data_IF_369111469054
#
_entry.id   IF_369111469054
#
_cell.length_a   1.000
_cell.length_b   1.000
_cell.length_c   1.000
_cell.angle_alpha   90.00
_cell.angle_beta   90.00
_cell.angle_gamma   90.00
#
_symmetry.space_group_name_H-M   'P 1'
#
loop_
_entity.id
_entity.type
_entity.pdbx_description
1 polymer ?
#
# COMPACT_ATOMS: atom_id res chain seq x y z
N UNK A 1 -13.01 -3.39 21.00
CA UNK A 1 -12.59 -2.14 20.36
C UNK A 1 -12.85 -2.34 18.87
N UNK A 2 -13.40 -1.36 18.12
CA UNK A 2 -13.38 -1.64 16.30
C UNK A 2 -12.30 -0.51 15.84
N UNK A 3 -11.14 -0.87 14.72
CA UNK A 3 -10.49 0.08 14.16
C UNK A 3 -10.57 -0.23 12.52
N UNK A 4 -10.09 1.26 11.62
CA UNK A 4 -10.01 0.96 10.49
C UNK A 4 -8.69 0.35 10.25
N UNK A 5 -9.02 -0.34 8.74
CA UNK A 5 -8.21 -0.75 8.26
C UNK A 5 -7.69 -2.52 8.69
N UNK A 6 -6.84 -3.15 7.72
CA UNK A 6 -6.40 -4.01 8.56
C UNK A 6 -4.87 -4.06 8.05
N UNK A 7 -3.98 -4.82 8.64
CA UNK A 7 -2.12 -5.55 8.40
C UNK A 7 -2.09 -6.77 8.30
N UNK A 8 -1.87 -7.40 7.66
CA UNK A 8 -1.35 -8.89 7.19
C UNK A 8 0.12 -9.30 6.39
N UNK A 9 0.12 -10.38 6.56
CA UNK A 9 1.27 -10.99 5.75
C UNK A 9 1.05 -11.53 4.49
N UNK A 10 1.80 -11.17 3.14
CA UNK A 10 1.49 -12.24 2.05
C UNK A 10 1.76 -13.30 2.22
N UNK A 11 1.54 -14.64 1.77
CA UNK A 11 2.58 -15.70 1.83
C UNK A 11 3.72 -16.31 1.14
N UNK A 12 3.89 -15.54 0.37
CA UNK A 12 5.50 -15.19 -0.54
C UNK A 12 5.87 -13.77 -0.97
N UNK A 13 6.74 -13.51 -0.64
CA UNK A 13 7.52 -11.80 -1.06
C UNK A 13 6.90 -11.90 -2.15
N UNK A 14 6.57 -10.69 -2.93
CA UNK A 14 6.35 -9.72 -3.87
C UNK A 14 7.47 -8.87 -3.93
N UNK A 15 7.74 -8.48 -5.09
CA UNK A 15 7.99 -6.76 -5.85
C UNK A 15 7.40 -6.00 -5.57
N UNK A 16 7.27 -4.57 -5.25
CA UNK A 16 6.10 -3.29 -5.65
C UNK A 16 5.44 -3.44 -6.75
N UNK A 17 6.07 -4.22 -8.11
CA UNK A 17 5.69 -4.07 -9.10
C UNK A 17 4.61 -5.18 -9.15
N UNK A 18 5.00 -6.54 -8.81
CA UNK A 18 4.54 -7.98 -8.76
C UNK A 18 3.18 -7.31 -7.64
N UNK A 19 3.20 -7.13 -6.30
CA UNK A 19 2.20 -6.88 -5.50
C UNK A 19 1.40 -5.73 -6.39
N UNK A 20 1.58 -4.80 -6.93
CA UNK A 20 0.44 -3.82 -7.89
C UNK A 20 -0.35 -4.36 -8.58
N UNK A 21 0.41 -5.99 -9.65
CA UNK A 21 -0.20 -6.73 -10.83
C UNK A 21 -0.91 -8.04 -9.82
N UNK A 22 -0.55 -8.02 -8.47
CA UNK A 22 -1.75 -8.80 -7.63
C UNK A 22 -2.86 -7.86 -7.05
N UNK A 23 -2.59 -6.88 -6.97
CA UNK A 23 -3.48 -6.08 -6.24
C UNK A 23 -4.37 -5.98 -7.89
N UNK A 24 -4.35 -5.61 -8.82
CA UNK A 24 -5.46 -5.23 -9.97
C UNK A 24 -5.83 -6.51 -9.97
N UNK A 25 -5.10 -8.20 -9.79
CA UNK A 25 -6.56 -8.99 -10.19
C UNK A 25 -6.92 -9.50 -9.59
N UNK A 26 -6.60 -9.37 -8.03
CA UNK A 26 -7.17 -10.14 -6.91
C UNK A 26 -8.38 -8.71 -6.72
N UNK A 27 -8.37 -7.55 -6.64
CA UNK A 27 -9.37 -6.38 -6.49
C UNK A 27 -10.38 -6.09 -8.27
N UNK A 28 -10.08 -6.53 -9.09
CA UNK A 28 -10.34 -6.76 -10.46
C UNK A 28 -10.59 -4.80 -10.92
N UNK A 29 -9.60 -4.31 -10.88
CA UNK A 29 -9.10 -3.28 -10.96
C UNK A 29 -8.53 -3.21 -12.88
N UNK A 30 -9.09 -2.37 -13.40
CA UNK A 30 -8.65 -1.79 -14.72
C UNK A 30 -6.94 -1.13 -15.30
N UNK A 31 -6.83 -0.61 -13.42
CA UNK A 31 -5.80 0.27 -13.24
C UNK A 31 -5.36 0.43 -11.89
N UNK A 32 -4.39 0.25 -11.64
CA UNK A 32 -3.65 1.40 -10.09
C UNK A 32 -2.36 1.90 -10.41
N UNK A 33 -2.51 3.33 -9.42
CA UNK A 33 -1.32 4.03 -9.24
C UNK A 33 -0.51 3.28 -8.30
N UNK A 34 1.13 2.78 -8.86
CA UNK A 34 2.23 2.67 -8.13
C UNK A 34 3.12 3.69 -7.22
N UNK A 35 3.34 4.02 -6.10
CA UNK A 35 3.91 5.07 -5.40
C UNK A 35 5.34 4.15 -4.95
N UNK A 36 5.90 4.07 -5.58
CA UNK A 36 7.04 3.58 -5.28
C UNK A 36 8.85 4.03 -5.82
N UNK A 37 9.88 4.60 -4.67
CA UNK A 37 11.10 4.49 -5.54
C UNK A 37 11.59 3.62 -6.10
N UNK A 38 11.43 2.44 -5.62
CA UNK A 38 12.54 1.33 -6.22
C UNK A 38 11.14 0.52 -6.38
N UNK A 39 10.66 -0.07 -7.94
CA UNK A 39 9.76 -1.11 -8.14
C UNK A 39 9.88 -2.23 -7.54
N UNK A 40 11.44 -2.82 -7.33
CA UNK A 40 12.06 -3.93 -6.95
C UNK A 40 11.64 -4.34 -5.33
N UNK A 41 11.93 -3.59 -4.57
CA UNK A 41 11.76 -3.05 -3.07
C UNK A 41 10.40 -4.57 -2.77
N UNK A 42 10.98 -5.31 -1.62
CA UNK A 42 9.97 -6.57 -1.54
C UNK A 42 8.83 -5.88 -0.31
N UNK A 43 7.62 -6.46 -0.97
CA UNK A 43 6.57 -6.20 0.04
C UNK A 43 6.26 -7.92 0.51
N UNK A 44 6.18 -7.94 1.88
CA UNK A 44 5.61 -9.23 2.61
C UNK A 44 4.38 -8.83 3.25
N UNK A 45 4.47 -7.68 4.44
CA UNK A 45 3.53 -7.17 4.93
C UNK A 45 2.87 -6.09 4.72
N UNK A 46 1.79 -5.89 4.82
CA UNK A 46 0.55 -4.89 4.03
C UNK A 46 -0.25 -4.63 5.22
N UNK A 47 -0.51 -2.95 4.88
CA UNK A 47 -1.60 -2.08 4.96
C UNK A 47 -2.53 -2.31 4.19
N UNK A 48 -4.01 -2.48 4.69
CA UNK A 48 -5.10 -1.89 3.79
C UNK A 48 -5.97 -1.15 4.28
N UNK A 49 -5.98 0.03 4.12
CA UNK A 49 -7.33 0.68 4.08
C UNK A 49 -8.51 1.46 3.09
N UNK A 50 -9.39 1.21 3.24
CA UNK A 50 -10.33 1.22 1.83
C UNK A 50 -10.52 2.91 1.86
N UNK A 51 -11.16 3.48 0.71
CA UNK A 51 -11.86 4.94 0.84
C UNK A 51 -10.55 5.46 0.91
N UNK A 52 -10.58 7.13 1.26
CA UNK A 52 -9.71 7.85 1.30
C UNK A 52 -8.55 7.91 2.42
N UNK A 53 -7.41 7.09 2.79
CA UNK A 53 -7.02 6.87 3.56
C UNK A 53 -5.59 7.38 3.70
N UNK A 54 -5.31 8.41 2.69
CA UNK A 54 -4.44 9.09 2.38
C UNK A 54 -3.37 9.76 3.81
N UNK A 55 -4.25 10.31 4.29
CA UNK A 55 -4.06 10.57 6.25
C UNK A 55 -3.66 9.52 7.18
N UNK A 56 -3.77 8.46 7.10
CA UNK A 56 -3.57 7.49 7.51
C UNK A 56 -2.34 6.77 7.34
N UNK A 57 -1.32 7.57 6.25
CA UNK A 57 0.19 6.40 5.91
C UNK A 57 1.21 6.10 7.17
N UNK A 58 0.69 7.45 7.76
CA UNK A 58 1.94 7.35 8.76
C UNK A 58 1.79 5.78 10.49
N UNK A 59 0.84 5.63 10.09
CA UNK A 59 -0.54 4.25 11.32
C UNK A 59 0.32 3.10 10.15
N UNK A 60 0.56 3.21 8.64
CA UNK A 60 0.55 1.32 8.14
C UNK A 60 2.08 1.79 8.57
N UNK A 61 3.19 2.88 8.42
CA UNK A 61 4.63 2.61 8.82
C UNK A 61 4.32 2.56 10.76
N UNK A 62 4.11 2.94 11.19
CA UNK A 62 4.11 2.57 13.03
C UNK A 62 3.46 0.77 12.61
N UNK A 63 3.11 0.00 11.95
CA UNK A 63 3.10 -1.06 11.72
C UNK A 63 3.94 -1.87 11.46
N UNK A 64 4.53 -1.16 10.59
CA UNK A 64 5.84 -1.85 9.57
C UNK A 64 5.28 -2.48 8.89
N UNK A 65 4.29 -1.62 7.65
CA UNK A 65 3.98 -2.26 6.10
C UNK A 65 4.62 -1.80 5.31
N UNK A 66 5.35 -2.37 4.52
CA UNK A 66 6.14 -3.03 3.33
C UNK A 66 5.49 -1.75 2.57
N UNK A 67 3.95 -2.61 2.50
CA UNK A 67 2.86 -1.63 1.15
C UNK A 67 2.02 -1.03 1.64
N UNK A 68 1.24 0.19 1.18
CA UNK A 68 -0.15 0.25 2.02
C UNK A 68 -0.99 1.03 0.74
N UNK A 69 -1.97 0.46 0.64
CA UNK A 69 -3.31 -0.19 -0.33
C UNK A 69 -4.53 0.65 0.52
N UNK A 70 -4.86 1.74 -0.46
CA UNK A 70 -5.59 3.30 -0.25
C UNK A 70 -6.28 3.65 -1.12
N UNK A 71 -7.50 4.11 -1.82
CA UNK A 71 -7.79 5.36 -2.34
C UNK A 71 -7.47 6.93 -2.26
N UNK A 72 -7.67 7.44 -3.16
CA UNK A 72 -7.49 9.22 -3.01
C UNK A 72 -6.23 9.67 -2.28
N UNK A 73 -4.92 9.48 -2.52
CA UNK A 73 -3.61 9.85 -2.73
C UNK A 73 -3.59 10.70 -3.39
N UNK A 74 -3.44 11.91 -2.77
CA UNK A 74 -3.06 13.06 -3.52
C UNK A 74 -1.22 13.40 -3.66
N UNK A 75 -1.02 14.77 -4.94
CA UNK A 75 0.51 13.82 -4.77
C UNK A 75 1.25 14.72 -3.83
N UNK A 76 1.33 15.33 -3.31
CA UNK A 76 2.24 15.68 -2.29
C UNK A 76 2.17 14.23 -1.15
N UNK A 77 1.09 14.21 -0.73
CA UNK A 77 1.09 12.62 0.06
C UNK A 77 1.65 11.84 -0.77
N UNK A 78 1.90 11.64 -1.67
CA UNK A 78 2.42 10.30 -2.52
C UNK A 78 4.20 10.91 -2.47
N UNK A 79 4.68 12.07 -2.49
CA UNK A 79 6.06 12.89 -2.21
C UNK A 79 6.30 11.91 -1.15
N UNK A 80 5.55 12.42 0.43
CA UNK A 80 6.06 12.29 1.59
C UNK A 80 5.85 10.75 1.55
N UNK A 81 5.61 10.23 1.43
CA UNK A 81 5.36 8.71 1.22
C UNK A 81 6.72 7.95 0.83
N UNK A 82 7.44 8.69 -0.15
CA UNK A 82 8.38 8.28 -1.35
C UNK A 82 9.33 8.37 -0.13
N UNK A 83 9.69 9.71 0.39
CA UNK A 83 10.41 10.12 1.24
C UNK A 83 10.70 9.36 2.78
N UNK A 84 9.83 8.85 3.06
CA UNK A 84 9.46 8.34 4.46
C UNK A 84 10.63 6.83 4.07
#
# INVERSE_FOLDING_TARGET
KYSMGRVGELKDSLTAVEFAEYCKKVLNLRGLRLIAADNQKPVKRVAVLGGSGGRFFNAALLHKADAYVTGDISYHTGHDMIAA
#
